data_IF_908420006140
#
_entry.id   IF_908420006140
#
_cell.length_a   1.000
_cell.length_b   1.000
_cell.length_c   1.000
_cell.angle_alpha   90.00
_cell.angle_beta   90.00
_cell.angle_gamma   90.00
#
_symmetry.space_group_name_H-M   'P 1'
#
loop_
_entity.id
_entity.type
_entity.pdbx_description
1 polymer ?
#
# COMPACT_ATOMS: atom_id res chain seq x y z
N UNK A 1 -20.66 14.09 -35.39
CA UNK A 1 -20.88 13.10 -34.26
C UNK A 1 -21.66 14.32 -33.75
N UNK A 2 -23.54 13.67 -33.68
CA UNK A 2 -24.17 14.91 -33.29
C UNK A 2 -24.61 14.52 -31.61
N UNK A 3 -23.84 16.00 -31.51
CA UNK A 3 -24.06 16.66 -29.96
C UNK A 3 -25.02 16.10 -29.23
N UNK A 4 -25.19 15.70 -28.06
CA UNK A 4 -26.68 15.05 -27.27
C UNK A 4 -27.21 16.43 -26.75
N UNK A 5 -26.40 17.08 -26.39
CA UNK A 5 -26.50 18.53 -26.09
C UNK A 5 -27.61 19.51 -27.45
N UNK A 6 -26.98 18.96 -28.29
CA UNK A 6 -27.70 19.64 -29.25
C UNK A 6 -29.28 18.86 -29.98
N UNK A 7 -29.43 17.50 -29.64
CA UNK A 7 -30.43 17.29 -29.64
C UNK A 7 -31.58 17.66 -28.47
N UNK A 8 -31.20 17.51 -26.98
CA UNK A 8 -31.90 18.21 -26.16
C UNK A 8 -31.99 19.78 -25.91
N UNK A 9 -30.80 20.35 -26.98
CA UNK A 9 -31.81 22.00 -27.42
C UNK A 9 -33.03 21.79 -28.21
N UNK A 10 -32.46 21.15 -29.42
CA UNK A 10 -33.63 20.92 -30.74
C UNK A 10 -34.92 20.26 -30.04
N UNK A 11 -35.21 19.37 -29.02
CA UNK A 11 -35.91 18.59 -28.56
C UNK A 11 -37.13 19.46 -27.54
N UNK A 12 -36.11 20.74 -26.51
CA UNK A 12 -36.77 21.73 -25.89
C UNK A 12 -37.30 22.37 -26.27
N UNK A 13 -37.26 23.24 -27.94
CA UNK A 13 -37.39 24.34 -28.79
C UNK A 13 -38.59 23.76 -29.80
N UNK A 14 -38.51 22.34 -29.82
CA UNK A 14 -39.36 21.53 -30.44
C UNK A 14 -40.78 21.72 -29.47
N UNK A 15 -41.05 21.62 -28.06
CA UNK A 15 -41.93 21.45 -26.90
C UNK A 15 -42.14 22.91 -26.70
N UNK A 16 -41.57 23.64 -26.88
CA UNK A 16 -41.69 25.42 -26.59
C UNK A 16 -42.92 25.67 -28.11
N UNK A 17 -42.54 25.21 -29.13
CA UNK A 17 -43.44 25.41 -30.45
C UNK A 17 -43.48 24.51 -31.51
N UNK A 18 -44.85 23.70 -30.44
CA UNK A 18 -45.12 22.35 -31.50
C UNK A 18 -46.05 22.36 -32.84
N UNK A 19 -45.96 24.07 -33.33
CA UNK A 19 -46.77 24.31 -34.62
C UNK A 19 -45.76 24.63 -35.29
N UNK A 20 -44.63 23.48 -35.71
CA UNK A 20 -43.71 23.94 -36.91
C UNK A 20 -44.71 24.09 -38.36
N UNK A 21 -44.34 24.95 -38.72
CA UNK A 21 -44.74 24.47 -40.18
C UNK A 21 -43.92 24.11 -41.27
N UNK A 22 -43.89 23.24 -42.34
CA UNK A 22 -43.24 22.06 -43.12
C UNK A 22 -41.81 22.47 -43.01
N UNK A 23 -40.73 22.02 -42.67
CA UNK A 23 -39.51 22.57 -42.87
C UNK A 23 -39.09 22.51 -41.06
N UNK A 24 -39.25 23.09 -40.66
CA UNK A 24 -38.52 24.28 -38.92
C UNK A 24 -37.91 22.69 -38.57
N UNK A 25 -38.75 21.75 -38.19
CA UNK A 25 -38.45 20.45 -37.42
C UNK A 25 -37.04 19.56 -38.37
N UNK A 26 -36.58 20.15 -39.30
CA UNK A 26 -35.72 18.82 -40.19
C UNK A 26 -34.37 18.66 -39.89
N UNK A 27 -33.85 19.28 -38.92
CA UNK A 27 -32.78 19.14 -38.29
C UNK A 27 -33.18 18.35 -36.82
N UNK A 28 -33.90 18.67 -36.49
CA UNK A 28 -34.72 17.41 -35.33
C UNK A 28 -34.93 16.25 -35.98
N UNK A 29 -35.99 16.03 -36.78
CA UNK A 29 -36.15 14.91 -37.68
C UNK A 29 -34.37 13.90 -38.18
N UNK A 30 -33.67 14.80 -38.60
CA UNK A 30 -32.14 14.55 -39.57
C UNK A 30 -31.43 13.88 -37.82
N UNK A 31 -31.68 14.65 -36.60
CA UNK A 31 -31.15 14.18 -35.53
C UNK A 31 -31.52 13.15 -34.82
N UNK A 32 -32.51 12.82 -35.26
CA UNK A 32 -33.86 12.25 -34.36
C UNK A 32 -33.80 10.50 -35.51
N UNK A 33 -33.15 10.69 -36.51
CA UNK A 33 -33.32 9.93 -37.34
C UNK A 33 -33.22 8.54 -36.77
N UNK A 34 -33.40 7.19 -37.54
CA UNK A 34 -33.26 6.19 -36.66
C UNK A 34 -31.30 5.32 -36.64
N UNK A 35 -30.86 5.99 -37.70
CA UNK A 35 -29.88 5.43 -37.68
C UNK A 35 -28.68 6.16 -36.82
N UNK A 36 -28.95 7.24 -36.58
CA UNK A 36 -28.03 8.19 -35.77
C UNK A 36 -28.54 8.18 -34.28
N UNK A 37 -29.99 7.67 -33.79
CA UNK A 37 -30.40 7.19 -32.79
C UNK A 37 -29.73 5.43 -32.27
N UNK A 38 -29.85 4.60 -33.36
CA UNK A 38 -28.70 4.00 -33.38
C UNK A 38 -27.48 3.66 -32.78
N UNK A 39 -26.61 4.97 -33.48
CA UNK A 39 -25.36 5.39 -33.70
C UNK A 39 -24.82 5.71 -32.00
N UNK A 40 -25.82 6.35 -31.55
CA UNK A 40 -25.74 6.73 -29.85
C UNK A 40 -25.76 5.60 -28.93
N UNK A 41 -27.04 4.61 -29.61
CA UNK A 41 -27.13 3.64 -28.43
C UNK A 41 -25.74 2.72 -28.51
N UNK A 42 -25.04 2.51 -29.81
CA UNK A 42 -23.81 1.59 -29.17
C UNK A 42 -22.83 2.60 -29.11
N UNK A 43 -22.65 4.01 -28.85
CA UNK A 43 -21.91 4.50 -28.28
C UNK A 43 -22.01 4.56 -26.67
N UNK A 44 -23.23 4.32 -26.30
CA UNK A 44 -23.50 4.41 -24.89
C UNK A 44 -23.08 2.91 -25.06
N UNK A 45 -23.50 1.51 -25.05
CA UNK A 45 -23.51 0.66 -24.73
C UNK A 45 -21.87 0.25 -25.07
N UNK A 46 -20.82 0.47 -25.51
CA UNK A 46 -19.97 1.18 -25.96
C UNK A 46 -18.85 1.53 -24.42
N UNK A 47 -19.49 2.78 -23.91
CA UNK A 47 -18.89 3.20 -22.76
C UNK A 47 -19.51 2.92 -21.62
N UNK A 48 -20.11 2.19 -21.51
CA UNK A 48 -20.85 1.06 -20.57
C UNK A 48 -19.93 0.02 -20.37
N UNK A 49 -20.17 -0.91 -21.48
CA UNK A 49 -18.39 -1.74 -20.90
C UNK A 49 -17.39 -1.23 -20.56
N UNK A 50 -17.00 0.11 -21.23
CA UNK A 50 -16.07 0.55 -20.69
C UNK A 50 -15.50 1.13 -19.22
N UNK A 51 -16.78 1.72 -18.82
CA UNK A 51 -16.82 2.01 -17.82
C UNK A 51 -16.89 0.62 -16.57
N UNK A 52 -17.40 -0.41 -16.96
CA UNK A 52 -16.91 -1.48 -16.21
C UNK A 52 -16.02 -2.36 -16.00
N UNK A 53 -15.11 -2.36 -17.34
CA UNK A 53 -13.98 -3.01 -16.87
C UNK A 53 -12.85 -1.86 -16.31
N UNK A 54 -12.99 -0.96 -16.50
CA UNK A 54 -12.36 -0.06 -15.39
C UNK A 54 -12.72 0.41 -13.98
N UNK A 55 -13.76 0.38 -13.86
CA UNK A 55 -14.32 -0.13 -12.59
C UNK A 55 -14.45 -1.14 -11.96
N UNK A 56 -13.72 -2.76 -12.62
CA UNK A 56 -13.14 -3.74 -12.13
C UNK A 56 -12.09 -4.03 -12.09
N UNK A 57 -11.16 -3.02 -12.50
CA UNK A 57 -9.55 -2.66 -12.67
C UNK A 57 -9.15 -2.02 -11.40
N UNK A 58 -9.86 -0.98 -11.08
CA UNK A 58 -10.36 0.01 -9.97
C UNK A 58 -10.06 -0.88 -8.61
N UNK A 59 -11.57 -1.50 -8.84
CA UNK A 59 -11.76 -2.52 -7.36
C UNK A 59 -10.44 -3.24 -7.26
N UNK A 60 -9.84 -4.13 -8.36
CA UNK A 60 -8.74 -4.85 -8.06
C UNK A 60 -7.34 -4.06 -7.04
N UNK A 61 -6.86 -2.87 -7.95
CA UNK A 61 -6.62 -1.84 -7.08
C UNK A 61 -6.54 -1.40 -5.81
N UNK A 62 -7.53 -1.30 -5.75
CA UNK A 62 -8.27 -1.16 -4.35
C UNK A 62 -7.87 -2.17 -3.63
N UNK A 63 -8.32 -3.58 -3.39
CA UNK A 63 -8.30 -4.63 -2.87
C UNK A 63 -6.21 -4.80 -2.62
N UNK A 64 -5.56 -4.25 -3.55
CA UNK A 64 -4.33 -4.72 -3.40
C UNK A 64 -3.81 -3.49 -2.27
N UNK A 65 -4.18 -2.02 -2.43
CA UNK A 65 -3.80 -1.01 -0.92
C UNK A 65 -4.07 -1.82 0.14
N UNK A 66 -5.65 -1.84 0.23
CA UNK A 66 -6.17 -2.50 1.38
C UNK A 66 -5.53 -3.49 1.91
N UNK A 67 -4.98 -4.40 0.99
CA UNK A 67 -3.94 -6.03 1.82
C UNK A 67 -2.44 -5.46 2.00
N UNK A 68 -1.79 -4.34 0.87
CA UNK A 68 -0.96 -3.66 1.60
C UNK A 68 -0.59 -2.79 3.01
N UNK A 69 -1.56 -2.22 3.45
CA UNK A 69 -2.20 -1.20 4.78
C UNK A 69 -2.10 -2.57 5.66
N UNK A 70 -3.04 -3.60 5.39
CA UNK A 70 -2.91 -4.62 6.57
C UNK A 70 -1.21 -4.76 6.90
N UNK A 71 -0.98 -5.30 6.12
CA UNK A 71 0.86 -5.67 6.06
C UNK A 71 1.40 -4.78 6.65
N UNK A 72 1.67 -3.65 6.35
CA UNK A 72 2.12 -2.54 7.04
C UNK A 72 1.68 -2.58 8.58
N UNK A 73 0.23 -2.43 8.79
CA UNK A 73 -0.17 -2.35 10.27
C UNK A 73 0.22 -3.81 10.59
N UNK A 74 0.72 -4.88 10.27
CA UNK A 74 1.26 -6.18 11.21
C UNK A 74 2.47 -6.31 11.03
N UNK A 75 3.41 -5.78 10.15
CA UNK A 75 4.92 -5.08 10.17
C UNK A 75 4.76 -4.53 11.74
N UNK A 76 4.16 -3.17 11.69
CA UNK A 76 4.03 -2.21 12.96
C UNK A 76 3.77 -2.57 14.06
N UNK A 77 3.25 -3.98 14.18
CA UNK A 77 2.42 -4.36 15.77
C UNK A 77 4.19 -5.05 16.02
N UNK A 78 4.73 -5.78 15.28
CA UNK A 78 5.18 -6.91 15.40
C UNK A 78 6.77 -6.34 15.84
N UNK A 79 7.24 -4.70 15.63
CA UNK A 79 7.94 -4.04 15.52
C UNK A 79 8.47 -4.02 17.33
N UNK A 80 9.36 -4.17 17.62
CA UNK A 80 9.38 -4.14 19.71
C UNK A 80 9.73 -2.42 19.58
N UNK A 81 8.35 -2.02 20.34
CA UNK A 81 8.06 -0.80 21.11
C UNK A 81 8.74 0.34 21.10
N UNK A 82 9.23 1.49 21.73
CA UNK A 82 9.36 2.77 21.69
C UNK A 82 11.01 2.64 21.56
N UNK A 83 11.66 1.54 21.64
CA UNK A 83 13.08 1.05 20.98
C UNK A 83 14.16 1.51 20.34
N UNK A 84 13.03 1.72 19.53
CA UNK A 84 13.65 2.57 18.40
C UNK A 84 12.74 3.97 17.96
N UNK A 85 12.54 4.65 18.83
CA UNK A 85 11.41 5.50 18.89
C UNK A 85 11.31 6.51 20.09
N UNK A 86 12.43 6.24 20.85
CA UNK A 86 12.97 7.48 22.05
C UNK A 86 13.84 8.12 21.64
N UNK A 87 14.53 9.68 21.21
CA UNK A 87 15.59 10.36 21.75
C UNK A 87 16.70 9.73 22.12
N UNK A 88 17.79 9.81 21.04
CA UNK A 88 18.31 11.00 20.72
C UNK A 88 17.55 11.02 19.06
N UNK A 89 17.05 9.35 18.53
CA UNK A 89 16.51 9.31 17.59
C UNK A 89 14.75 9.05 17.38
N UNK A 90 14.19 9.53 17.87
CA UNK A 90 12.97 9.51 18.17
C UNK A 90 12.02 10.64 17.89
N UNK A 91 12.39 10.34 16.55
CA UNK A 91 11.31 11.46 15.45
C UNK A 91 10.62 10.44 14.95
N UNK A 92 8.92 10.86 14.05
CA UNK A 92 8.23 9.62 13.91
C UNK A 92 9.20 9.00 12.63
N UNK A 93 10.20 8.27 12.82
CA UNK A 93 10.84 7.52 12.22
C UNK A 93 10.17 6.88 11.50
N UNK A 94 10.19 6.85 10.07
CA UNK A 94 9.39 5.59 9.12
C UNK A 94 9.86 4.22 9.27
N UNK A 95 8.76 3.26 9.15
CA UNK A 95 8.91 2.11 9.60
C UNK A 95 10.35 1.19 8.71
N UNK A 96 10.55 1.73 7.28
CA UNK A 96 11.34 0.83 6.98
C UNK A 96 13.26 1.47 7.71
N UNK A 97 13.41 2.38 7.99
CA UNK A 97 14.19 3.00 9.02
C UNK A 97 14.46 1.91 10.15
N UNK A 98 13.38 2.39 10.43
CA UNK A 98 13.31 1.30 12.17
C UNK A 98 13.60 -0.80 11.54
N UNK A 99 13.45 -0.78 10.75
CA UNK A 99 13.55 -2.16 9.94
C UNK A 99 15.23 -2.76 9.93
N UNK A 100 15.75 -0.49 9.35
CA UNK A 100 17.31 -0.77 8.62
C UNK A 100 18.32 -0.59 10.80
N UNK A 101 17.51 -0.32 11.42
CA UNK A 101 18.20 -0.21 12.32
C UNK A 101 17.95 -1.78 13.39
N UNK A 102 17.01 -2.09 13.10
CA UNK A 102 16.70 -3.51 13.73
C UNK A 102 18.10 -4.44 12.86
N UNK A 103 17.94 -4.25 11.09
CA UNK A 103 18.77 -5.14 10.71
C UNK A 103 20.20 -5.03 11.28
N UNK A 104 20.56 -3.95 11.55
CA UNK A 104 22.00 -3.30 11.91
C UNK A 104 22.49 -3.81 13.49
N UNK A 105 21.59 -3.51 14.12
CA UNK A 105 21.48 -4.45 16.01
C UNK A 105 21.44 -5.95 15.67
N UNK A 106 20.67 -6.26 14.64
CA UNK A 106 20.48 -8.35 14.47
C UNK A 106 22.40 -8.80 13.97
N UNK A 107 22.47 -7.49 13.10
CA UNK A 107 24.41 -7.89 12.58
C UNK A 107 25.46 -7.50 13.42
N UNK A 108 24.84 -7.16 14.92
CA UNK A 108 26.55 -6.78 15.56
C UNK A 108 26.14 -8.02 16.54
N UNK A 109 25.00 -8.45 16.83
CA UNK A 109 24.56 -9.37 17.86
C UNK A 109 25.17 -10.99 16.59
N UNK A 110 24.68 -10.91 15.59
CA UNK A 110 25.81 -12.41 15.08
C UNK A 110 27.26 -12.39 14.90
N UNK A 111 27.50 -11.05 15.05
CA UNK A 111 28.85 -10.78 14.86
C UNK A 111 29.82 -11.33 16.30
N UNK A 112 28.94 -10.64 17.21
CA UNK A 112 28.90 -11.23 18.63
C UNK A 112 29.36 -12.95 19.13
N UNK A 113 27.97 -13.25 18.65
CA UNK A 113 27.44 -14.93 18.47
C UNK A 113 28.69 -15.37 18.57
N UNK A 114 29.47 -15.29 17.05
CA UNK A 114 29.73 -16.06 15.78
C UNK A 114 31.97 -15.77 16.05
N UNK A 115 31.36 -14.93 17.17
CA UNK A 115 33.14 -15.21 17.54
C UNK A 115 34.10 -16.29 17.92
N UNK A 116 35.05 -16.57 17.12
CA UNK A 116 36.15 -17.52 17.32
C UNK A 116 36.84 -17.43 18.65
N UNK A 117 36.48 -18.08 19.45
CA UNK A 117 37.28 -17.78 21.42
C UNK A 117 38.65 -18.00 21.24
N UNK A 118 39.21 -19.22 19.75
CA UNK A 118 40.71 -18.98 19.70
C UNK A 118 41.27 -17.47 19.80
N UNK A 119 40.42 -16.71 19.35
CA UNK A 119 41.34 -15.46 19.09
C UNK A 119 41.80 -14.27 20.57
N UNK A 120 41.69 -15.05 21.54
CA UNK A 120 41.36 -14.46 22.53
C UNK A 120 42.82 -13.80 22.65
N UNK A 121 44.13 -14.26 22.30
CA UNK A 121 45.17 -13.98 22.58
C UNK A 121 45.63 -12.84 21.34
N UNK A 122 44.87 -12.18 20.59
CA UNK A 122 44.97 -10.65 20.07
C UNK A 122 44.02 -9.52 19.84
N UNK A 123 42.70 -10.18 21.73
CA UNK A 123 42.31 -9.52 21.90
C UNK A 123 40.84 -8.62 21.54
N UNK A 124 40.04 -8.30 21.68
CA UNK A 124 38.72 -8.62 21.24
C UNK A 124 37.52 -8.03 22.15
N UNK A 125 36.44 -8.12 21.39
CA UNK A 125 35.04 -7.94 21.97
C UNK A 125 34.22 -9.25 22.20
N UNK A 126 33.94 -9.68 23.33
CA UNK A 126 33.24 -10.87 23.63
C UNK A 126 32.27 -11.03 24.96
N UNK A 127 31.48 -11.18 24.77
CA UNK A 127 30.13 -11.91 25.60
C UNK A 127 30.36 -12.91 27.08
N UNK A 128 30.23 -12.06 27.96
CA UNK A 128 31.03 -13.10 29.07
C UNK A 128 30.42 -13.04 30.46
N UNK A 129 29.99 -14.39 30.92
CA UNK A 129 29.28 -14.30 32.25
C UNK A 129 29.60 -14.30 33.56
N UNK A 130 29.41 -13.58 34.11
CA UNK A 130 29.64 -13.17 35.96
C UNK A 130 29.10 -13.81 36.59
N UNK A 131 29.44 -14.54 38.08
CA UNK A 131 31.04 -14.05 38.53
C UNK A 131 32.02 -14.96 37.99
N UNK A 132 31.60 -16.17 37.32
CA UNK A 132 32.51 -17.20 37.11
C UNK A 132 33.65 -16.87 35.81
N UNK A 133 33.67 -15.52 35.22
CA UNK A 133 34.28 -15.20 34.34
C UNK A 133 34.11 -15.85 33.15
N UNK A 134 33.25 -16.76 32.49
CA UNK A 134 33.09 -17.62 31.22
C UNK A 134 32.48 -16.58 30.33
N UNK A 135 33.28 -17.02 29.19
CA UNK A 135 33.33 -16.38 27.45
C UNK A 135 32.37 -17.16 26.65
N UNK A 136 30.83 -16.63 26.62
CA UNK A 136 29.95 -17.29 25.97
C UNK A 136 30.13 -17.18 24.33
N UNK A 137 29.22 -17.95 23.80
CA UNK A 137 29.72 -17.70 21.76
C UNK A 137 28.08 -18.81 21.65
N UNK A 138 27.78 -18.73 20.49
CA UNK A 138 26.75 -19.12 19.97
C UNK A 138 25.61 -19.62 20.31
N UNK A 139 25.27 -20.82 20.78
CA UNK A 139 23.94 -21.22 21.36
C UNK A 139 24.37 -21.31 22.77
N UNK A 140 25.24 -21.14 23.08
CA UNK A 140 25.04 -21.20 24.81
C UNK A 140 25.03 -19.58 24.97
N UNK A 141 25.76 -18.40 24.69
CA UNK A 141 25.39 -16.82 24.68
C UNK A 141 23.55 -16.77 24.24
N UNK A 142 23.14 -17.30 23.48
CA UNK A 142 21.75 -17.54 23.06
C UNK A 142 20.94 -18.01 24.75
N UNK A 143 21.45 -19.01 24.89
CA UNK A 143 20.26 -19.55 26.44
C UNK A 143 20.79 -18.91 27.42
N UNK A 144 21.86 -18.16 27.81
CA UNK A 144 21.98 -17.49 28.82
C UNK A 144 21.42 -15.93 28.53
N UNK A 145 21.47 -15.12 27.41
CA UNK A 145 20.85 -14.02 26.97
C UNK A 145 18.95 -14.18 27.32
N UNK A 146 18.10 -15.66 26.81
CA UNK A 146 17.17 -15.78 26.99
C UNK A 146 16.66 -16.47 28.32
N UNK A 147 17.37 -16.76 28.96
CA UNK A 147 17.35 -17.06 30.67
C UNK A 147 17.25 -15.74 31.75
N UNK A 148 17.91 -14.73 31.12
CA UNK A 148 18.16 -13.40 31.70
C UNK A 148 17.07 -12.45 31.05
N UNK A 149 16.46 -12.92 29.87
CA UNK A 149 15.53 -11.64 30.02
C UNK A 149 14.56 -12.02 30.34
N UNK A 150 13.79 -13.81 30.47
CA UNK A 150 12.96 -14.35 30.95
C UNK A 150 12.63 -13.93 32.68
N UNK A 151 13.91 -13.69 33.38
CA UNK A 151 14.20 -13.50 34.75
C UNK A 151 14.05 -12.49 34.93
N UNK A 152 14.11 -11.47 33.97
CA UNK A 152 13.89 -9.83 34.39
C UNK A 152 12.46 -9.49 34.12
N UNK A 153 11.73 -10.24 33.96
CA UNK A 153 10.15 -9.80 33.68
C UNK A 153 9.47 -10.40 34.54
N UNK A 154 10.11 -11.01 35.61
CA UNK A 154 9.32 -11.46 37.11
C UNK A 154 9.39 -10.63 38.22
#
# INVERSE_FOLDING_TARGET
MTDINKLKELAAQYLANPSGTAGEDSEFRAAANPQAILKLIAEVDLLSARLKAENCAHKDTQKHCELLEQYLKECASALPGTYYMDPPDGGNVSIPEQIRRMAKDAARYRWLRERDLETIRQGGVFAGMTPENIVLNQEDLDAEIDAALEGATQ
#
